data_IF_690245661745
#
_entry.id   IF_690245661745
#
_cell.length_a   1.000
_cell.length_b   1.000
_cell.length_c   1.000
_cell.angle_alpha   90.00
_cell.angle_beta   90.00
_cell.angle_gamma   90.00
#
_symmetry.space_group_name_H-M   'P 1'
#
loop_
_entity.id
_entity.type
_entity.pdbx_description
1 polymer ?
#
# COMPACT_ATOMS: atom_id res chain seq x y z
N UNK A 1 -1.11 3.07 46.91
CA UNK A 1 -1.62 4.23 45.44
C UNK A 1 -0.98 3.32 44.84
N UNK A 2 -1.51 3.01 43.15
CA UNK A 2 -0.70 2.52 42.18
C UNK A 2 -1.53 3.13 41.06
N UNK A 3 -0.52 3.73 40.43
CA UNK A 3 -1.07 4.46 38.96
C UNK A 3 -0.71 3.61 37.83
N UNK A 4 -1.47 2.60 37.34
CA UNK A 4 -2.00 1.89 36.36
C UNK A 4 -2.59 2.85 34.63
N UNK A 5 -1.91 4.01 34.89
CA UNK A 5 -1.82 4.37 33.64
C UNK A 5 -1.28 3.65 32.55
N UNK A 6 -2.21 2.67 32.24
CA UNK A 6 -1.92 1.54 31.22
C UNK A 6 -3.57 0.96 30.43
N UNK A 7 -4.37 2.51 30.19
CA UNK A 7 -5.56 2.03 29.28
C UNK A 7 -5.60 3.33 28.26
N UNK A 8 -4.70 3.43 27.81
CA UNK A 8 -4.58 4.07 26.19
C UNK A 8 -5.91 2.44 25.00
N UNK A 9 -6.87 3.12 24.99
CA UNK A 9 -7.94 2.28 24.67
C UNK A 9 -7.81 2.07 23.69
N UNK A 10 -7.23 1.28 22.84
CA UNK A 10 -7.16 0.81 21.41
C UNK A 10 -8.20 0.60 20.52
N UNK A 11 -8.69 1.51 20.10
CA UNK A 11 -9.68 1.45 19.30
C UNK A 11 -9.82 0.72 18.08
N UNK A 12 -8.85 0.25 17.63
CA UNK A 12 -8.37 -0.30 16.34
C UNK A 12 -7.37 -1.16 16.53
N UNK A 13 -7.38 -2.40 16.07
CA UNK A 13 -6.38 -3.67 15.99
C UNK A 13 -5.88 -3.57 14.77
N UNK A 14 -4.74 -3.45 14.20
CA UNK A 14 -3.74 -3.77 13.22
C UNK A 14 -3.88 -4.86 12.95
N UNK A 15 -3.92 -5.47 11.50
CA UNK A 15 -3.89 -6.34 11.24
C UNK A 15 -3.13 -6.78 9.71
N UNK A 16 -1.91 -7.54 9.36
CA UNK A 16 -1.39 -7.41 8.29
C UNK A 16 -0.88 -8.74 7.82
N UNK A 17 -0.90 -9.32 6.65
CA UNK A 17 -0.31 -10.00 5.84
C UNK A 17 1.00 -10.06 4.95
N UNK A 18 1.65 -10.81 5.45
CA UNK A 18 3.07 -10.45 4.40
C UNK A 18 3.37 -11.64 3.62
N UNK A 19 3.41 -11.88 2.51
CA UNK A 19 3.93 -12.75 1.60
C UNK A 19 5.45 -12.16 1.13
N UNK A 20 6.22 -13.16 0.95
CA UNK A 20 7.33 -12.44 -0.03
C UNK A 20 8.17 -14.02 -0.45
N UNK A 21 8.61 -13.82 -1.69
CA UNK A 21 9.29 -14.66 -2.83
C UNK A 21 10.36 -14.30 -2.83
N UNK A 22 11.77 -15.14 -3.01
CA UNK A 22 12.15 -14.71 -3.58
C UNK A 22 13.18 -15.58 -4.63
N UNK A 23 13.55 -14.92 -6.21
CA UNK A 23 14.04 -15.33 -7.24
C UNK A 23 15.27 -15.34 -7.17
N UNK A 24 16.16 -15.59 -8.11
CA UNK A 24 17.45 -15.40 -8.13
C UNK A 24 17.49 -14.04 -8.97
N UNK A 25 17.86 -13.54 -8.92
CA UNK A 25 18.51 -11.67 -8.83
C UNK A 25 17.07 -11.28 -8.80
N UNK A 26 15.86 -11.23 -8.12
CA UNK A 26 14.46 -10.25 -7.76
C UNK A 26 13.68 -10.80 -6.79
N UNK A 27 12.98 -10.35 -6.23
CA UNK A 27 12.14 -10.77 -5.22
C UNK A 27 10.63 -9.37 -5.17
N UNK A 28 9.98 -10.40 -4.99
CA UNK A 28 8.28 -9.99 -5.02
C UNK A 28 7.61 -10.11 -3.28
N UNK A 29 6.97 -9.10 -3.05
CA UNK A 29 6.15 -9.01 -2.29
C UNK A 29 4.89 -8.53 -1.93
N UNK A 30 4.15 -8.98 -1.32
CA UNK A 30 2.66 -8.85 -1.20
C UNK A 30 2.38 -8.78 -0.10
N UNK A 31 1.59 -7.20 0.39
CA UNK A 31 1.64 -7.03 1.38
C UNK A 31 -0.07 -6.58 1.52
N UNK A 32 -0.72 -7.15 2.73
CA UNK A 32 -2.03 -6.96 2.86
C UNK A 32 -2.15 -5.91 4.26
N UNK A 33 -2.65 -4.80 4.43
CA UNK A 33 -2.60 -4.02 5.89
C UNK A 33 -4.05 -3.55 5.79
N UNK A 34 -4.73 -3.91 7.13
CA UNK A 34 -6.15 -3.68 7.87
C UNK A 34 -6.13 -3.38 8.79
N UNK A 35 -7.40 -2.78 9.01
CA UNK A 35 -7.58 -2.89 10.34
C UNK A 35 -9.25 -3.28 11.21
N UNK A 36 -9.13 -3.68 12.41
CA UNK A 36 -10.09 -4.46 12.99
C UNK A 36 -11.05 -3.13 13.84
N UNK A 37 -11.58 -2.46 13.84
CA UNK A 37 -12.20 -1.68 14.58
C UNK A 37 -12.49 -2.38 15.64
N UNK A 38 -12.60 -1.83 17.48
CA UNK A 38 -12.57 -2.61 18.45
C UNK A 38 -13.96 -1.75 19.29
N UNK A 39 -13.89 -0.43 18.51
CA UNK A 39 -15.08 0.55 19.48
C UNK A 39 -15.90 0.93 17.80
N UNK A 40 -16.68 0.84 17.61
CA UNK A 40 -17.13 1.42 16.25
C UNK A 40 -17.66 2.94 16.14
N UNK A 41 -18.60 2.98 17.35
CA UNK A 41 -19.02 4.26 18.16
C UNK A 41 -18.16 5.17 17.71
N UNK A 42 -16.96 5.26 17.72
CA UNK A 42 -15.47 6.39 17.60
C UNK A 42 -15.40 6.85 16.08
N UNK A 43 -15.84 5.88 15.04
CA UNK A 43 -15.65 5.83 13.62
C UNK A 43 -17.06 6.13 13.08
N UNK A 44 -18.66 6.40 13.71
CA UNK A 44 -19.67 6.88 13.30
C UNK A 44 -19.39 8.27 12.68
N UNK A 45 -18.42 9.23 13.64
CA UNK A 45 -18.12 10.75 13.12
C UNK A 45 -17.12 10.90 12.15
N UNK A 46 -16.10 10.34 11.95
CA UNK A 46 -14.81 10.37 11.45
C UNK A 46 -14.61 9.71 10.28
N UNK A 47 -15.59 7.97 9.94
CA UNK A 47 -15.48 7.75 9.00
C UNK A 47 -13.96 6.36 9.32
N UNK A 48 -13.54 5.44 8.80
CA UNK A 48 -13.11 4.01 8.80
C UNK A 48 -11.71 4.47 8.38
N UNK A 49 -10.60 4.03 9.20
CA UNK A 49 -9.07 4.55 8.98
C UNK A 49 -8.75 3.65 7.74
N UNK A 50 -7.77 4.48 6.50
CA UNK A 50 -7.41 3.93 5.36
C UNK A 50 -6.77 2.68 5.48
N UNK A 51 -7.32 1.91 4.48
CA UNK A 51 -6.80 0.03 4.49
C UNK A 51 -6.08 0.07 3.17
N UNK A 52 -4.73 -0.56 3.44
CA UNK A 52 -4.25 -0.80 2.06
C UNK A 52 -3.98 -2.42 1.58
N UNK A 53 -4.93 -2.48 0.92
CA UNK A 53 -5.42 -3.66 0.02
C UNK A 53 -5.86 -3.84 -1.19
N UNK A 54 -4.77 -4.73 -2.43
CA UNK A 54 -3.48 -5.14 -1.07
C UNK A 54 -2.40 -3.66 -2.15
N UNK A 55 -1.11 -4.55 -1.45
CA UNK A 55 0.36 -3.95 -1.99
C UNK A 55 1.19 -4.79 -2.29
N UNK A 56 1.93 -4.69 -3.55
CA UNK A 56 2.65 -5.01 -4.22
C UNK A 56 3.84 -4.57 -4.88
N UNK A 57 5.07 -5.28 -4.46
CA UNK A 57 6.34 -4.69 -5.14
C UNK A 57 7.08 -6.19 -5.45
N UNK A 58 7.58 -5.57 -6.69
CA UNK A 58 8.48 -6.19 -7.69
C UNK A 58 9.94 -5.46 -7.17
N UNK A 59 11.07 -6.19 -6.89
CA UNK A 59 12.49 -5.05 -6.77
C UNK A 59 13.43 -6.49 -7.86
N UNK A 60 14.09 -6.24 -8.68
CA UNK A 60 14.99 -7.18 -9.46
C UNK A 60 16.59 -6.30 -9.83
N UNK A 61 17.49 -6.74 -9.75
CA UNK A 61 18.74 -6.82 -9.82
C UNK A 61 19.59 -7.86 -10.59
N UNK A 62 20.12 -7.60 -11.65
CA UNK A 62 21.18 -8.66 -12.64
C UNK A 62 21.96 -7.80 -12.98
N UNK A 63 23.51 -8.89 -12.44
CA UNK A 63 24.66 -8.06 -12.52
C UNK A 63 24.91 -8.84 -14.03
N UNK A 64 25.96 -7.77 -14.62
CA UNK A 64 26.62 -7.85 -16.18
C UNK A 64 26.76 -8.98 -17.03
N UNK A 65 26.00 -9.61 -17.78
CA UNK A 65 26.36 -11.10 -18.48
C UNK A 65 27.17 -10.29 -19.88
N UNK A 66 28.13 -10.22 -19.84
CA UNK A 66 29.37 -9.88 -20.89
C UNK A 66 29.20 -9.18 -21.39
N UNK A 67 28.50 -8.30 -20.87
CA UNK A 67 28.40 -7.20 -21.82
C UNK A 67 29.00 -5.64 -21.15
N UNK A 68 28.86 -5.97 -19.77
CA UNK A 68 28.72 -4.10 -18.80
C UNK A 68 28.06 -3.92 -18.38
N UNK A 69 26.49 -4.05 -18.80
CA UNK A 69 25.49 -3.08 -18.77
C UNK A 69 24.59 -4.14 -17.39
N UNK A 70 24.49 -3.32 -16.32
CA UNK A 70 23.81 -3.71 -15.31
C UNK A 70 22.16 -2.87 -15.38
N UNK A 71 21.21 -4.04 -14.85
CA UNK A 71 19.63 -3.69 -14.90
C UNK A 71 19.51 -3.85 -13.12
N UNK A 72 18.10 -2.94 -13.04
CA UNK A 72 17.68 -2.85 -12.13
C UNK A 72 16.03 -2.30 -12.46
N UNK A 73 15.44 -3.57 -11.56
CA UNK A 73 14.16 -3.19 -11.93
C UNK A 73 12.89 -2.92 -10.43
N UNK A 74 12.50 -1.75 -10.61
CA UNK A 74 11.10 -1.33 -9.24
C UNK A 74 10.35 -1.71 -9.98
N UNK A 75 9.15 -2.33 -9.46
CA UNK A 75 7.67 -2.39 -10.00
C UNK A 75 6.73 -1.85 -8.23
N UNK A 76 5.75 -1.22 -8.60
CA UNK A 76 4.96 -0.82 -6.82
C UNK A 76 3.50 -0.67 -7.39
N UNK A 77 2.44 -1.66 -6.29
CA UNK A 77 1.18 -1.94 -7.19
C UNK A 77 0.57 -1.11 -5.82
N UNK A 78 -0.41 -0.56 -5.60
CA UNK A 78 -0.81 -0.49 -4.24
C UNK A 78 -2.61 0.31 -4.38
N UNK A 79 -3.79 -0.54 -3.51
CA UNK A 79 -4.89 -0.33 -3.91
C UNK A 79 -4.93 0.20 -2.03
N UNK A 80 -5.87 1.10 -2.14
CA UNK A 80 -6.20 2.08 -1.07
C UNK A 80 -7.80 1.85 -0.93
N UNK A 81 -8.10 1.61 0.29
CA UNK A 81 -9.58 1.88 0.20
C UNK A 81 -9.90 2.80 1.50
N UNK A 82 -10.85 3.02 1.40
CA UNK A 82 -11.45 4.31 2.25
C UNK A 82 -12.83 4.23 2.26
N UNK A 83 -13.42 3.99 3.40
CA UNK A 83 -15.20 4.10 3.36
C UNK A 83 -15.70 5.27 4.33
N UNK A 84 -15.53 6.20 3.60
CA UNK A 84 -16.37 7.62 4.09
C UNK A 84 -18.16 7.38 4.12
N UNK A 85 -18.26 7.97 5.79
CA UNK A 85 -19.49 7.97 5.50
C UNK A 85 -20.69 9.49 5.16
N UNK A 86 -20.99 9.11 4.54
CA UNK A 86 -22.11 10.53 4.18
C UNK A 86 -23.32 10.52 4.57
N UNK A 87 -22.87 11.65 5.44
CA UNK A 87 -24.29 12.06 6.83
C UNK A 87 -25.31 13.37 5.54
N UNK A 88 -26.34 12.16 4.84
CA UNK A 88 -26.67 13.10 4.29
C UNK A 88 -28.47 12.70 3.83
N UNK A 89 -29.26 11.42 3.77
CA UNK A 89 -30.03 10.82 3.63
C UNK A 89 -30.74 10.79 4.72
N UNK A 90 -32.48 11.23 4.43
CA UNK A 90 -33.43 10.57 5.94
C UNK A 90 -33.43 9.42 6.35
N UNK A 91 -32.28 8.26 5.48
CA UNK A 91 -32.49 6.86 5.80
C UNK A 91 -31.05 6.36 6.63
N UNK A 92 -30.62 7.44 7.00
CA UNK A 92 -29.61 7.49 8.10
C UNK A 92 -27.91 7.52 7.45
N UNK A 93 -26.71 7.27 7.90
CA UNK A 93 -25.21 7.60 7.28
C UNK A 93 -25.22 6.08 6.44
N UNK A 94 -24.94 6.40 4.85
CA UNK A 94 -24.60 5.51 3.78
C UNK A 94 -22.85 5.71 4.00
N UNK A 95 -22.22 4.25 3.64
CA UNK A 95 -20.92 4.09 3.23
C UNK A 95 -20.90 4.64 2.03
N UNK A 96 -19.82 5.30 1.67
CA UNK A 96 -19.38 5.19 0.51
C UNK A 96 -17.32 4.96 0.32
N UNK A 97 -17.24 3.44 -0.25
CA UNK A 97 -16.35 2.82 -0.42
C UNK A 97 -15.30 3.63 -1.80
N UNK A 98 -14.81 4.69 -0.93
CA UNK A 98 -13.72 4.99 -2.34
C UNK A 98 -12.38 4.00 -2.68
N UNK A 99 -12.17 3.71 -3.77
CA UNK A 99 -10.83 2.89 -4.40
C UNK A 99 -9.82 4.36 -4.99
N UNK A 100 -8.74 4.07 -4.54
CA UNK A 100 -7.33 4.63 -5.54
C UNK A 100 -6.18 3.34 -5.85
N UNK A 101 -6.07 3.73 -7.15
CA UNK A 101 -4.51 2.25 -7.52
C UNK A 101 -3.64 3.57 -7.82
N UNK A 102 -2.95 3.19 -6.80
CA UNK A 102 -1.48 3.90 -7.37
C UNK A 102 -0.48 2.38 -8.20
N UNK A 103 0.28 2.77 -9.25
CA UNK A 103 1.40 2.10 -9.77
C UNK A 103 2.49 2.57 -10.45
N UNK A 104 3.80 2.15 -9.98
CA UNK A 104 4.95 2.93 -10.46
C UNK A 104 5.81 1.94 -11.06
N UNK A 105 6.55 1.78 -11.95
CA UNK A 105 7.49 0.89 -12.57
C UNK A 105 8.76 1.84 -12.83
N UNK A 106 10.04 1.68 -12.39
CA UNK A 106 10.93 1.74 -12.60
C UNK A 106 12.14 1.11 -13.13
N UNK A 107 13.11 1.45 -14.31
CA UNK A 107 14.11 0.54 -15.02
C UNK A 107 15.44 1.29 -15.09
N UNK A 108 16.64 0.68 -14.53
CA UNK A 108 17.75 1.39 -14.47
C UNK A 108 18.85 0.59 -14.84
N UNK A 109 19.39 1.26 -16.31
CA UNK A 109 20.52 0.47 -16.80
C UNK A 109 21.67 1.54 -16.73
N UNK A 110 22.99 0.34 -15.94
CA UNK A 110 23.95 1.49 -16.56
C UNK A 110 25.11 0.85 -17.29
N UNK A 111 25.68 1.21 -18.35
CA UNK A 111 26.40 0.29 -19.34
C UNK A 111 27.57 1.17 -19.24
N UNK A 112 28.91 1.00 -19.81
CA UNK A 112 30.10 1.92 -20.14
C UNK A 112 30.26 3.17 -20.64
N UNK A 113 28.83 4.11 -21.03
CA UNK A 113 28.68 5.05 -21.69
C UNK A 113 27.73 5.84 -20.91
N UNK A 114 27.56 5.34 -19.57
CA UNK A 114 26.91 6.18 -18.69
C UNK A 114 25.41 5.88 -18.06
N UNK A 115 24.85 6.41 -17.04
CA UNK A 115 23.26 5.62 -16.64
C UNK A 115 21.98 6.60 -17.28
N UNK A 116 21.45 5.32 -18.03
CA UNK A 116 19.81 5.74 -18.49
C UNK A 116 18.76 5.09 -17.38
N UNK A 117 18.47 6.49 -16.60
CA UNK A 117 16.91 6.25 -16.30
C UNK A 117 15.40 6.58 -16.92
N UNK A 118 14.59 5.72 -16.56
CA UNK A 118 12.99 5.52 -17.07
C UNK A 118 12.13 5.16 -16.16
N UNK A 119 11.41 6.58 -15.35
CA UNK A 119 10.32 6.04 -14.60
C UNK A 119 9.08 6.80 -15.06
N UNK A 120 8.03 5.51 -15.09
CA UNK A 120 6.62 5.85 -15.26
C UNK A 120 6.05 5.94 -14.23
N UNK A 121 4.93 6.59 -13.95
CA UNK A 121 4.10 6.92 -12.73
C UNK A 121 2.78 6.66 -13.22
N UNK A 122 1.51 6.21 -12.99
CA UNK A 122 -0.05 5.92 -12.99
C UNK A 122 -0.75 5.90 -11.72
N UNK A 123 -1.46 7.05 -11.62
CA UNK A 123 -2.74 7.10 -10.77
C UNK A 123 -3.86 6.94 -11.17
N UNK A 124 -4.65 6.17 -11.18
CA UNK A 124 -6.30 6.15 -11.54
C UNK A 124 -6.99 6.08 -9.61
N UNK A 125 -7.99 6.80 -9.86
CA UNK A 125 -9.14 7.27 -9.12
C UNK A 125 -10.12 6.58 -9.60
N UNK A 126 -10.95 5.55 -9.18
CA UNK A 126 -12.21 5.30 -9.41
C UNK A 126 -13.27 5.91 -8.35
N UNK A 127 -14.33 6.98 -8.63
CA UNK A 127 -15.63 7.00 -7.58
C UNK A 127 -16.48 6.16 -8.11
N UNK A 128 -17.15 5.56 -7.53
CA UNK A 128 -18.48 4.40 -7.48
C UNK A 128 -19.43 4.70 -7.06
#
# INVERSE_FOLDING_TARGET
>A
MSNNLDFLTVNYLERHLDSRYYGNGWQALARVQGYQILNPALFAVSGKPYQRLPQLLLTGAWPSSGGGLNYQLYGEAVHFQQTDLVTGAPAGPVADPGLELSAVVGLHQTGGWGPLHRLSTERHRTRR
#
